data_IF_962788495151
#
_entry.id   IF_962788495151
#
_cell.length_a   1.000
_cell.length_b   1.000
_cell.length_c   1.000
_cell.angle_alpha   90.00
_cell.angle_beta   90.00
_cell.angle_gamma   90.00
#
_symmetry.space_group_name_H-M   'P 1'
#
loop_
_entity.id
_entity.type
_entity.pdbx_description
1 polymer ?
#
# COMPACT_ATOMS: atom_id res chain seq x y z
N UNK A 1 -16.18 20.84 13.55
CA UNK A 1 -14.61 20.79 13.18
C UNK A 1 -14.43 22.41 12.80
N UNK A 2 -12.98 22.53 13.76
CA UNK A 2 -12.33 23.39 13.88
C UNK A 2 -12.44 24.61 12.01
N UNK A 3 -12.57 25.70 12.21
CA UNK A 3 -12.09 26.27 10.89
C UNK A 3 -11.27 25.91 10.21
N UNK A 4 -10.16 26.24 11.24
CA UNK A 4 -8.48 26.07 9.47
C UNK A 4 -8.73 24.57 9.23
N UNK A 5 -9.62 23.88 10.24
CA UNK A 5 -9.39 22.36 8.82
C UNK A 5 -10.17 22.09 8.17
N UNK A 6 -11.03 23.17 7.80
CA UNK A 6 -11.93 22.82 6.40
C UNK A 6 -10.84 23.40 4.94
N UNK A 7 -9.38 24.46 5.40
CA UNK A 7 -9.11 24.74 4.12
C UNK A 7 -7.81 23.51 3.58
N UNK A 8 -7.41 22.26 4.93
CA UNK A 8 -6.68 21.02 4.41
C UNK A 8 -7.53 20.21 3.83
N UNK A 9 -6.28 20.03 2.72
CA UNK A 9 -6.61 18.44 2.18
C UNK A 9 -6.30 17.58 3.39
N UNK A 10 -6.55 16.33 2.99
CA UNK A 10 -6.10 15.19 3.98
C UNK A 10 -6.38 13.42 2.97
N UNK A 11 -5.04 13.27 2.94
CA UNK A 11 -4.57 12.36 2.45
C UNK A 11 -3.92 11.03 3.28
N UNK A 12 -4.67 10.36 2.82
CA UNK A 12 -4.49 9.06 3.89
C UNK A 12 -3.84 7.67 3.84
N UNK A 13 -2.29 7.31 3.98
CA UNK A 13 -2.05 5.81 3.40
C UNK A 13 -2.71 4.97 3.84
N UNK A 14 -3.69 4.24 2.85
CA UNK A 14 -4.35 3.05 3.13
C UNK A 14 -4.40 2.45 2.25
N UNK A 15 -3.72 0.85 3.01
CA UNK A 15 -3.47 -0.20 1.67
C UNK A 15 -4.19 -1.31 2.37
N UNK A 16 -5.22 -1.19 2.65
CA UNK A 16 -6.65 -2.36 2.93
C UNK A 16 -7.77 -1.70 2.60
N UNK A 17 -8.61 -2.59 2.02
CA UNK A 17 -9.43 -2.57 1.06
C UNK A 17 -11.05 -2.88 1.96
N UNK A 18 -10.65 -3.50 3.59
CA UNK A 18 -12.01 -3.86 4.22
C UNK A 18 -13.38 -2.71 4.42
N UNK A 19 -14.24 -3.13 4.20
CA UNK A 19 -15.19 -2.15 4.33
C UNK A 19 -15.44 -2.23 6.01
N UNK A 20 -16.48 -1.43 6.69
CA UNK A 20 -15.82 -1.16 7.91
C UNK A 20 -16.75 -1.96 8.33
N UNK A 21 -17.74 -2.29 8.39
CA UNK A 21 -18.68 -3.55 8.92
C UNK A 21 -18.62 -4.37 7.66
N UNK A 22 -19.74 -5.90 8.63
CA UNK A 22 -20.04 -7.14 7.91
C UNK A 22 -18.59 -8.17 8.07
N UNK A 23 -18.96 -9.22 7.25
CA UNK A 23 -17.62 -10.46 7.36
C UNK A 23 -16.81 -10.25 6.68
N UNK A 24 -16.32 -8.86 5.84
CA UNK A 24 -15.03 -8.64 5.32
C UNK A 24 -14.89 -7.17 6.32
N UNK A 25 -15.57 -6.94 7.10
CA UNK A 25 -15.12 -6.10 7.84
C UNK A 25 -14.07 -5.71 9.09
N UNK A 26 -13.51 -4.50 9.17
CA UNK A 26 -12.66 -4.40 10.29
C UNK A 26 -12.96 -5.42 11.66
N UNK A 27 -13.92 -5.31 12.21
CA UNK A 27 -14.17 -6.38 13.27
C UNK A 27 -13.83 -7.33 13.16
N UNK A 28 -14.33 -8.25 12.14
CA UNK A 28 -14.22 -9.60 11.69
C UNK A 28 -12.91 -10.22 10.95
N UNK A 29 -12.36 -9.18 10.61
CA UNK A 29 -10.87 -9.33 10.05
C UNK A 29 -9.66 -9.36 10.89
N UNK A 30 -10.06 -7.98 11.43
CA UNK A 30 -8.49 -7.60 12.41
C UNK A 30 -8.54 -7.89 13.79
N UNK A 31 -10.12 -8.08 14.50
CA UNK A 31 -10.58 -8.40 15.89
C UNK A 31 -9.53 -9.59 16.13
N UNK A 32 -9.84 -10.98 15.53
CA UNK A 32 -9.35 -12.19 16.36
C UNK A 32 -7.89 -11.91 16.85
N UNK A 33 -7.15 -11.69 15.76
CA UNK A 33 -5.49 -11.42 16.22
C UNK A 33 -5.18 -10.07 17.16
N UNK A 34 -6.31 -9.73 17.54
CA UNK A 34 -6.09 -8.71 18.43
C UNK A 34 -6.53 -9.08 19.91
N UNK A 35 -7.09 -10.15 20.07
CA UNK A 35 -7.99 -10.94 20.98
C UNK A 35 -9.84 -10.80 21.28
N UNK A 36 -9.85 -10.59 20.35
CA UNK A 36 -11.31 -10.07 20.20
C UNK A 36 -12.08 -11.60 20.22
N UNK A 37 -12.78 -11.88 20.62
CA UNK A 37 -14.04 -13.65 20.77
C UNK A 37 -15.20 -13.13 19.66
N UNK A 38 -15.92 -14.18 19.13
CA UNK A 38 -17.09 -14.35 18.26
C UNK A 38 -18.28 -13.16 18.65
N UNK A 39 -18.27 -13.06 20.16
CA UNK A 39 -19.22 -12.20 20.76
C UNK A 39 -18.62 -10.68 20.68
N UNK A 40 -17.56 -10.75 20.98
CA UNK A 40 -17.08 -9.61 21.10
C UNK A 40 -17.22 -8.73 19.55
N UNK A 41 -16.84 -9.54 18.61
CA UNK A 41 -16.60 -8.83 17.22
C UNK A 41 -18.15 -9.04 16.40
N UNK A 42 -19.18 -9.54 16.95
CA UNK A 42 -20.54 -8.92 16.84
C UNK A 42 -20.87 -7.67 17.15
N UNK A 43 -20.31 -7.63 18.45
CA UNK A 43 -20.74 -6.00 19.62
C UNK A 43 -20.21 -5.49 18.87
N UNK A 44 -18.87 -5.41 18.94
CA UNK A 44 -17.95 -4.20 17.58
C UNK A 44 -18.98 -3.90 16.11
N UNK A 45 -19.32 -5.15 15.59
CA UNK A 45 -19.87 -4.84 14.37
C UNK A 45 -21.16 -3.83 14.30
N UNK A 46 -21.58 -4.49 15.37
CA UNK A 46 -22.75 -3.70 15.53
C UNK A 46 -23.00 -2.18 15.79
N UNK A 47 -21.64 -1.73 16.54
CA UNK A 47 -21.50 -0.17 17.21
C UNK A 47 -20.78 0.39 15.58
N UNK A 48 -20.01 -0.17 15.31
CA UNK A 48 -19.58 0.39 13.88
C UNK A 48 -20.32 0.71 12.95
N UNK A 49 -21.75 0.07 13.00
CA UNK A 49 -23.05 -0.09 12.28
C UNK A 49 -23.58 0.97 12.55
N UNK A 50 -24.08 0.77 14.25
CA UNK A 50 -24.34 2.15 14.58
C UNK A 50 -23.84 3.66 14.12
N UNK A 51 -22.45 3.70 14.47
CA UNK A 51 -22.05 5.10 14.49
C UNK A 51 -21.58 5.17 12.55
N UNK A 52 -21.82 4.66 11.88
CA UNK A 52 -22.03 4.50 10.43
C UNK A 52 -23.49 5.70 10.32
N UNK A 53 -24.24 4.85 10.56
CA UNK A 53 -25.45 5.80 10.77
C UNK A 53 -26.10 6.90 11.24
N UNK A 54 -25.38 7.04 12.61
CA UNK A 54 -25.37 8.31 12.92
C UNK A 54 -24.59 9.61 12.06
N UNK A 55 -23.22 9.03 11.63
CA UNK A 55 -22.61 10.02 10.97
C UNK A 55 -23.21 10.19 9.65
N UNK A 56 -23.76 9.61 8.81
CA UNK A 56 -24.22 9.33 7.63
C UNK A 56 -25.86 10.95 7.97
N UNK A 57 -26.54 10.06 8.80
CA UNK A 57 -27.56 11.27 8.88
C UNK A 57 -27.17 12.47 9.92
N UNK A 58 -26.28 13.02 10.29
CA UNK A 58 -25.68 14.46 10.30
C UNK A 58 -25.19 15.10 9.19
N UNK A 59 -24.30 14.05 8.71
CA UNK A 59 -23.79 14.22 7.07
C UNK A 59 -25.42 14.84 6.59
N UNK A 60 -25.92 14.27 6.47
CA UNK A 60 -27.03 15.24 5.27
C UNK A 60 -28.20 16.24 5.96
N UNK A 61 -28.33 16.28 7.39
CA UNK A 61 -28.97 17.18 8.20
C UNK A 61 -28.34 18.80 8.12
N UNK A 62 -26.93 18.49 7.88
CA UNK A 62 -25.56 19.45 7.81
C UNK A 62 -25.56 20.18 6.20
N UNK A 63 -25.98 19.31 5.30
CA UNK A 63 -26.23 19.73 3.69
C UNK A 63 -27.28 20.30 3.59
N UNK A 64 -28.42 20.11 4.18
CA UNK A 64 -29.65 20.67 4.17
C UNK A 64 -29.80 22.20 4.77
N UNK A 65 -29.09 22.92 5.69
CA UNK A 65 -28.71 23.59 6.76
C UNK A 65 -27.85 24.71 5.72
N UNK A 66 -26.69 24.18 5.07
CA UNK A 66 -25.74 25.33 4.39
C UNK A 66 -25.19 24.36 2.89
N UNK A 67 -25.54 24.72 2.27
CA UNK A 67 -25.13 24.84 0.23
C UNK A 67 -23.97 24.61 0.40
N UNK A 68 -23.37 25.38 0.77
CA UNK A 68 -21.72 25.86 0.76
C UNK A 68 -21.09 25.05 1.10
N UNK A 69 -21.05 24.38 2.17
CA UNK A 69 -20.36 23.22 2.39
C UNK A 69 -20.30 22.30 1.06
N UNK A 70 -19.24 22.40 0.82
CA UNK A 70 -18.94 21.39 -0.63
C UNK A 70 -18.29 19.99 0.01
N UNK A 71 -19.26 19.37 0.58
CA UNK A 71 -19.54 17.96 1.02
C UNK A 71 -19.56 17.08 -0.08
N UNK A 72 -18.31 16.71 -0.83
CA UNK A 72 -18.19 15.96 -2.20
C UNK A 72 -18.55 14.97 -2.02
N UNK A 73 -20.13 14.85 -3.13
CA UNK A 73 -20.65 13.90 -3.46
C UNK A 73 -20.22 12.52 -3.58
N UNK A 74 -19.66 11.89 -2.58
CA UNK A 74 -19.42 10.80 -2.53
C UNK A 74 -20.75 10.21 -1.60
N UNK A 75 -21.67 9.53 -2.36
CA UNK A 75 -22.36 8.43 -1.69
C UNK A 75 -21.85 7.46 -0.90
N UNK A 76 -21.12 8.59 0.61
CA UNK A 76 -20.74 7.43 1.17
C UNK A 76 -21.71 6.16 2.34
N UNK A 77 -21.51 5.30 1.57
CA UNK A 77 -22.06 4.22 2.45
C UNK A 77 -20.50 3.46 2.91
N UNK A 78 -20.62 3.15 4.17
CA UNK A 78 -20.01 2.73 4.99
C UNK A 78 -18.60 0.87 4.51
N UNK A 79 -19.55 0.66 3.25
CA UNK A 79 -18.90 -0.07 2.26
C UNK A 79 -17.61 0.15 1.30
N UNK A 80 -16.95 1.63 1.36
CA UNK A 80 -15.99 2.11 0.33
C UNK A 80 -14.85 1.27 0.95
N UNK A 81 -14.05 0.53 0.13
CA UNK A 81 -12.57 0.21 -0.26
C UNK A 81 -11.70 1.03 0.93
N UNK A 82 -11.50 0.36 2.13
CA UNK A 82 -10.44 1.40 3.22
C UNK A 82 -11.51 1.81 4.37
N UNK A 83 -12.82 1.72 4.39
CA UNK A 83 -14.03 2.27 5.49
C UNK A 83 -13.28 2.09 6.64
N UNK A 84 -13.14 0.76 6.67
CA UNK A 84 -12.38 -0.71 7.89
C UNK A 84 -11.02 0.03 8.18
N UNK A 85 -10.48 0.31 7.53
CA UNK A 85 -8.83 0.49 8.06
C UNK A 85 -8.71 1.48 8.98
N UNK A 86 -7.67 0.79 10.26
CA UNK A 86 -7.09 1.00 11.49
C UNK A 86 -8.46 1.33 12.60
N UNK A 87 -9.07 0.26 12.65
CA UNK A 87 -10.51 0.28 13.20
C UNK A 87 -11.44 1.06 12.85
N UNK A 88 -11.93 1.51 11.66
CA UNK A 88 -12.62 2.85 11.02
C UNK A 88 -12.87 4.26 10.73
N UNK A 89 -11.03 4.07 11.17
CA UNK A 89 -10.65 4.92 10.86
C UNK A 89 -10.54 6.30 9.66
N UNK A 90 -10.47 5.10 8.75
CA UNK A 90 -10.76 5.27 7.33
C UNK A 90 -12.15 5.97 7.07
N UNK A 91 -13.06 5.63 7.63
CA UNK A 91 -14.37 5.75 7.19
C UNK A 91 -14.08 7.11 7.66
N UNK A 92 -14.28 7.30 9.05
CA UNK A 92 -14.46 8.50 9.89
C UNK A 92 -13.45 9.67 9.09
N UNK A 93 -11.74 9.65 8.44
CA UNK A 93 -11.66 10.45 7.97
C UNK A 93 -11.74 10.79 6.78
N UNK A 94 -12.72 10.47 5.59
CA UNK A 94 -13.27 10.20 4.57
C UNK A 94 -14.68 11.34 4.79
N UNK A 95 -15.42 10.82 5.70
CA UNK A 95 -16.90 11.48 6.58
C UNK A 95 -16.53 12.99 6.54
N UNK A 96 -15.76 13.05 7.81
CA UNK A 96 -15.79 13.81 8.59
C UNK A 96 -14.70 15.34 7.88
N UNK A 97 -13.61 14.48 7.13
CA UNK A 97 -12.80 15.41 6.84
C UNK A 97 -12.73 15.58 5.27
N UNK A 98 -13.40 15.13 4.75
CA UNK A 98 -13.78 14.72 2.74
C UNK A 98 -12.18 14.09 2.70
N UNK A 99 -11.43 13.44 3.48
CA UNK A 99 -9.92 12.67 3.47
C UNK A 99 -10.12 11.66 2.13
N UNK A 100 -8.71 12.14 1.01
CA UNK A 100 -9.11 10.51 -0.14
C UNK A 100 -7.92 9.61 0.32
N UNK A 101 -8.41 8.25 0.63
CA UNK A 101 -7.86 7.37 0.94
C UNK A 101 -6.82 6.67 -0.16
N UNK A 102 -5.63 6.40 -0.18
CA UNK A 102 -4.56 6.18 -1.14
C UNK A 102 -3.97 5.13 -0.71
N UNK A 103 -3.11 4.03 -1.72
CA UNK A 103 -1.99 3.59 -1.74
C UNK A 103 -0.64 4.09 -1.25
N UNK A 104 -0.29 3.37 0.33
CA UNK A 104 0.97 4.21 0.38
C UNK A 104 2.04 4.11 -0.13
N UNK A 105 2.07 3.22 -0.91
CA UNK A 105 2.93 3.50 -2.52
C UNK A 105 3.00 4.29 -3.08
N UNK A 106 1.56 4.65 -3.77
CA UNK A 106 1.04 5.49 -4.55
C UNK A 106 1.55 7.05 -4.18
N UNK A 107 0.94 7.64 -2.71
CA UNK A 107 1.49 8.65 -2.21
C UNK A 107 2.82 8.93 -2.17
N UNK A 108 4.03 7.85 -1.90
CA UNK A 108 5.59 8.33 -1.88
C UNK A 108 5.30 8.21 -3.05
N UNK A 109 5.32 7.45 -4.04
CA UNK A 109 5.83 7.52 -5.75
C UNK A 109 5.74 8.71 -6.21
N UNK A 110 4.45 9.30 -6.00
CA UNK A 110 4.10 10.90 -6.26
C UNK A 110 5.38 11.61 -5.26
N UNK A 111 5.32 11.93 -4.09
CA UNK A 111 5.52 13.38 -3.49
C UNK A 111 7.40 12.59 -3.66
N UNK A 112 7.93 11.74 -3.95
CA UNK A 112 9.62 11.38 -4.50
C UNK A 112 9.40 11.95 -6.14
N UNK A 113 8.69 12.22 -6.44
CA UNK A 113 8.67 12.78 -7.81
C UNK A 113 9.49 11.28 -9.14
N UNK A 114 9.21 10.48 -8.61
CA UNK A 114 10.16 8.81 -8.87
C UNK A 114 9.50 9.30 -10.72
N UNK A 115 8.34 9.14 -11.00
CA UNK A 115 7.56 9.27 -12.39
C UNK A 115 8.31 10.38 -13.19
N UNK A 116 9.24 11.52 -12.93
CA UNK A 116 10.19 12.25 -13.63
C UNK A 116 11.42 11.98 -13.43
N UNK A 117 12.11 11.16 -12.44
CA UNK A 117 13.27 10.71 -12.32
C UNK A 117 13.09 9.32 -13.40
N UNK A 118 12.12 8.34 -13.51
CA UNK A 118 12.31 7.33 -14.64
C UNK A 118 12.51 7.43 -15.50
N UNK A 119 12.20 8.71 -16.44
CA UNK A 119 11.98 9.64 -17.72
C UNK A 119 13.45 8.97 -18.22
N UNK A 120 14.22 9.73 -17.65
CA UNK A 120 15.48 9.71 -18.45
C UNK A 120 16.34 8.30 -17.29
N UNK A 121 16.40 7.63 -16.96
CA UNK A 121 16.64 6.22 -16.29
C UNK A 121 16.79 4.93 -17.51
N UNK A 122 18.22 4.39 -17.60
CA UNK A 122 18.44 3.21 -18.75
C UNK A 122 17.85 1.80 -17.96
N UNK A 123 17.90 2.19 -16.05
CA UNK A 123 17.09 0.77 -15.59
C UNK A 123 16.38 1.41 -14.35
N UNK A 124 15.68 0.81 -14.04
CA UNK A 124 15.06 0.98 -12.96
C UNK A 124 15.22 -0.21 -11.83
N UNK A 125 15.60 0.07 -10.52
CA UNK A 125 15.72 -1.20 -9.65
C UNK A 125 15.15 -0.84 -8.50
N UNK A 126 14.37 -2.35 -8.15
CA UNK A 126 13.35 -2.08 -6.93
C UNK A 126 13.59 -3.18 -6.64
N UNK A 127 12.87 -3.52 -5.18
CA UNK A 127 13.01 -4.55 -4.06
C UNK A 127 12.65 -4.62 -2.63
N UNK A 128 12.47 -5.87 -2.22
CA UNK A 128 11.91 -5.87 -0.95
C UNK A 128 12.66 -6.85 0.09
N UNK A 129 12.01 -7.18 1.14
CA UNK A 129 12.83 -8.07 1.69
C UNK A 129 12.31 -9.76 1.22
N UNK A 130 11.51 -9.69 1.26
CA UNK A 130 11.08 -10.79 0.51
C UNK A 130 9.83 -10.78 -0.72
N UNK A 131 10.12 -11.16 -2.19
CA UNK A 131 9.68 -10.95 -3.35
C UNK A 131 8.40 -12.49 -3.74
N UNK A 132 7.52 -12.25 -3.58
CA UNK A 132 6.30 -13.87 -3.49
C UNK A 132 5.01 -13.00 -4.40
N UNK A 133 4.56 -14.23 -4.79
CA UNK A 133 2.59 -13.44 -4.93
C UNK A 133 2.15 -12.36 -4.45
N UNK A 134 2.27 -12.12 -3.18
CA UNK A 134 1.53 -11.11 -2.48
C UNK A 134 2.29 -9.80 -2.63
N UNK A 135 3.16 -9.76 -3.57
CA UNK A 135 3.63 -8.37 -4.33
C UNK A 135 3.06 -8.09 -5.05
N UNK A 136 2.49 -8.42 -5.37
CA UNK A 136 1.53 -7.54 -6.69
C UNK A 136 0.51 -7.57 -6.45
N UNK A 137 -0.38 -7.64 -4.88
CA UNK A 137 -1.51 -6.68 -4.42
C UNK A 137 -1.21 -5.46 -3.66
N UNK A 138 0.08 -4.84 -4.86
CA UNK A 138 0.33 -3.02 -4.50
C UNK A 138 0.98 -2.94 -3.58
N UNK A 139 2.22 -4.08 -3.56
CA UNK A 139 3.10 -3.23 -2.65
C UNK A 139 4.54 -2.70 -3.41
N UNK A 140 5.47 -1.96 -2.84
CA UNK A 140 6.51 -0.69 -3.36
C UNK A 140 6.87 -1.50 -4.78
N UNK A 141 7.84 -2.77 -4.99
CA UNK A 141 8.55 -3.31 -5.95
C UNK A 141 7.31 -3.35 -7.41
N UNK A 142 6.07 -3.34 -7.22
CA UNK A 142 4.79 -3.46 -8.70
C UNK A 142 4.51 -1.36 -8.50
N UNK A 143 4.44 -0.82 -7.56
CA UNK A 143 4.18 0.68 -8.01
C UNK A 143 5.21 0.66 -8.56
N UNK A 144 6.38 0.69 -8.41
CA UNK A 144 7.89 1.14 -9.11
C UNK A 144 7.80 0.88 -10.68
N UNK A 145 7.53 -0.65 -10.36
CA UNK A 145 6.99 -1.45 -12.13
C UNK A 145 6.39 -0.38 -12.71
N UNK A 146 4.80 -0.33 -12.33
CA UNK A 146 4.25 0.10 -12.98
C UNK A 146 4.42 1.60 -14.04
N UNK A 147 5.55 2.40 -12.99
CA UNK A 147 5.39 3.58 -13.95
C UNK A 147 6.47 3.43 -14.26
N UNK A 148 7.37 2.47 -13.86
CA UNK A 148 8.77 2.46 -14.97
C UNK A 148 8.00 2.07 -16.79
N UNK A 149 7.12 0.49 -17.02
CA UNK A 149 6.55 0.38 -17.82
C UNK A 149 5.35 1.46 -19.09
N UNK A 150 5.29 2.60 -18.13
CA UNK A 150 4.74 3.55 -19.14
C UNK A 150 6.01 4.31 -19.73
N UNK A 151 6.72 4.17 -19.47
CA UNK A 151 8.21 4.71 -20.52
C UNK A 151 9.27 3.79 -20.96
N UNK A 152 8.73 2.72 -20.67
CA UNK A 152 9.74 1.40 -21.56
C UNK A 152 10.83 0.99 -21.06
N UNK A 153 11.01 1.41 -19.29
CA UNK A 153 12.28 1.31 -19.18
C UNK A 153 12.07 -0.60 -18.21
N UNK A 154 13.55 -0.85 -18.17
CA UNK A 154 13.53 -2.48 -17.84
C UNK A 154 13.69 -2.22 -16.31
N UNK A 155 12.96 -3.22 -15.79
CA UNK A 155 12.72 -3.46 -14.28
C UNK A 155 13.83 -4.41 -13.68
N UNK A 156 14.97 -4.15 -12.42
CA UNK A 156 15.58 -5.57 -11.87
C UNK A 156 15.02 -4.96 -10.14
N UNK A 157 14.52 -6.10 -10.14
CA UNK A 157 14.63 -6.31 -8.69
C UNK A 157 15.32 -7.29 -8.00
N UNK A 158 15.54 -6.58 -6.13
CA UNK A 158 16.73 -7.25 -5.62
C UNK A 158 15.63 -7.55 -4.38
N UNK A 159 15.97 -8.51 -3.82
CA UNK A 159 15.30 -9.07 -2.74
C UNK A 159 16.38 -9.96 -1.73
N UNK A 160 15.80 -9.68 -0.26
CA UNK A 160 16.30 -10.67 0.12
C UNK A 160 16.41 -12.31 0.28
N UNK A 161 14.53 -12.56 -0.07
CA UNK A 161 14.49 -13.69 -0.26
C UNK A 161 13.36 -13.55 -1.48
N UNK A 162 13.22 -15.01 -2.32
CA UNK A 162 12.28 -14.96 -3.38
C UNK A 162 11.83 -16.35 -3.39
N UNK A 163 10.29 -16.38 -3.25
CA UNK A 163 9.60 -17.36 -2.91
C UNK A 163 8.98 -18.30 -4.15
N UNK A 164 8.36 -19.38 -4.18
CA UNK A 164 8.55 -20.40 -5.05
C UNK A 164 7.30 -19.49 -6.52
N UNK A 165 6.34 -18.96 -5.69
CA UNK A 165 5.63 -17.95 -6.77
C UNK A 165 5.95 -16.79 -7.00
N UNK A 166 6.87 -16.26 -6.77
CA UNK A 166 7.64 -14.85 -7.29
C UNK A 166 6.90 -14.57 -8.81
N UNK A 167 7.60 -15.63 -9.67
CA UNK A 167 7.43 -15.72 -11.15
C UNK A 167 6.25 -14.78 -11.36
N UNK A 168 5.30 -14.77 -10.43
CA UNK A 168 4.32 -13.57 -10.87
C UNK A 168 4.42 -12.51 -11.08
N UNK A 169 5.36 -12.04 -10.66
CA UNK A 169 6.10 -10.64 -10.48
C UNK A 169 6.53 -10.23 -12.14
N UNK A 170 6.94 -11.04 -13.01
CA UNK A 170 7.25 -10.61 -14.15
C UNK A 170 5.80 -9.97 -15.21
N UNK A 171 4.74 -10.60 -14.77
CA UNK A 171 3.09 -10.36 -15.74
C UNK A 171 3.16 -8.82 -15.04
N UNK A 172 3.73 -8.39 -13.76
CA UNK A 172 2.96 -7.10 -13.38
C UNK A 172 4.31 -5.86 -13.74
N UNK A 173 4.71 -6.30 -14.18
CA UNK A 173 6.17 -5.65 -15.24
C UNK A 173 8.15 -5.78 -14.55
N UNK A 174 8.22 -6.58 -13.63
CA UNK A 174 9.47 -6.86 -12.91
C UNK A 174 10.03 -7.29 -14.09
N UNK A 175 10.76 -7.28 -15.14
CA UNK A 175 11.40 -8.01 -16.10
C UNK A 175 12.79 -9.02 -15.39
N UNK A 176 13.07 -9.03 -14.39
CA UNK A 176 14.26 -9.93 -14.09
C UNK A 176 14.33 -9.67 -12.45
N UNK A 177 14.03 -10.72 -11.31
CA UNK A 177 14.35 -10.36 -9.87
C UNK A 177 15.45 -11.64 -9.60
N UNK A 178 16.19 -10.81 -8.36
CA UNK A 178 17.20 -11.72 -8.10
C UNK A 178 17.22 -11.45 -6.73
N UNK A 179 17.58 -13.08 -5.90
CA UNK A 179 18.14 -12.97 -4.24
C UNK A 179 19.54 -12.11 -4.17
N UNK A 180 19.08 -11.64 -3.19
CA UNK A 180 20.86 -11.34 -2.89
C UNK A 180 21.61 -12.43 -1.68
N UNK A 181 21.01 -13.20 -1.66
CA UNK A 181 21.67 -13.85 -0.73
C UNK A 181 22.62 -14.81 -1.76
N UNK A 182 24.10 -14.43 -1.20
CA UNK A 182 25.35 -15.39 -1.95
C UNK A 182 25.60 -16.84 -1.06
N UNK A 183 25.50 -16.89 0.60
CA UNK A 183 25.46 -17.78 1.02
C UNK A 183 24.29 -18.60 2.31
N UNK A 184 24.20 -19.88 2.20
CA UNK A 184 23.61 -19.96 2.87
C UNK A 184 23.82 -19.97 4.38
N UNK A 185 22.51 -19.33 5.36
CA UNK A 185 22.67 -18.71 6.55
C UNK A 185 21.20 -18.65 7.36
N UNK A 186 21.13 -18.60 8.71
CA UNK A 186 20.12 -18.20 9.28
C UNK A 186 19.91 -17.26 8.69
N UNK A 187 18.49 -16.78 9.02
CA UNK A 187 18.01 -15.12 8.64
C UNK A 187 18.91 -13.82 9.49
N UNK A 188 18.88 -14.29 10.92
CA UNK A 188 19.82 -13.37 12.07
C UNK A 188 21.26 -12.96 11.22
N UNK A 189 22.16 -14.35 11.06
CA UNK A 189 23.24 -14.46 10.21
C UNK A 189 23.06 -13.56 8.70
N UNK A 190 22.20 -13.77 7.87
CA UNK A 190 21.89 -13.07 6.06
C UNK A 190 21.57 -11.40 6.82
N UNK A 191 20.72 -11.35 7.55
CA UNK A 191 20.49 -9.89 7.65
C UNK A 191 21.45 -9.28 8.71
N UNK A 192 22.43 -9.64 9.13
CA UNK A 192 23.79 -8.76 9.96
C UNK A 192 23.15 -7.45 8.57
N UNK A 193 23.96 -6.62 9.27
CA UNK A 193 24.04 -5.07 7.91
C UNK A 193 25.25 -5.49 6.96
N UNK A 194 26.42 -5.60 7.91
CA UNK A 194 27.69 -5.97 6.67
C UNK A 194 27.38 -6.91 5.80
N UNK A 195 26.64 -8.11 6.04
CA UNK A 195 26.47 -8.96 5.54
C UNK A 195 25.35 -9.18 4.58
N UNK A 196 24.22 -8.43 4.21
CA UNK A 196 23.45 -7.97 4.02
C UNK A 196 24.10 -7.14 2.28
N UNK A 197 24.90 -5.37 2.62
CA UNK A 197 25.37 -5.04 2.48
C UNK A 197 26.54 -5.57 1.46
N UNK A 198 27.33 -6.29 1.70
CA UNK A 198 27.96 -7.22 0.75
C UNK A 198 27.41 -7.97 -0.19
N UNK A 199 26.40 -8.97 0.28
CA UNK A 199 25.39 -9.84 -0.43
C UNK A 199 24.68 -8.92 -1.93
N UNK A 200 23.94 -7.52 -1.75
CA UNK A 200 23.64 -6.80 -2.30
C UNK A 200 24.57 -5.76 -3.19
N UNK A 201 25.49 -6.13 -2.39
CA UNK A 201 27.04 -5.24 -3.66
C UNK A 201 27.55 -5.67 -4.56
N UNK A 202 27.31 -7.16 -3.99
CA UNK A 202 28.35 -8.57 -5.35
C UNK A 202 27.27 -8.93 -6.16
N UNK A 203 25.93 -8.98 -5.71
CA UNK A 203 24.96 -9.52 -6.84
C UNK A 203 24.29 -8.44 -7.56
N UNK A 204 24.36 -7.22 -7.10
CA UNK A 204 24.15 -5.83 -8.19
C UNK A 204 25.44 -6.36 -9.11
N UNK A 205 26.41 -5.59 -8.32
CA UNK A 205 27.93 -6.05 -9.86
C UNK A 205 28.18 -6.79 -10.17
N UNK A 206 27.48 -8.04 -10.32
CA UNK A 206 27.87 -8.89 -10.96
C UNK A 206 26.80 -9.48 -12.16
N UNK A 207 25.48 -8.77 -11.74
CA UNK A 207 24.48 -8.15 -12.87
C UNK A 207 24.67 -6.91 -14.23
N UNK A 208 25.39 -6.58 -13.28
CA UNK A 208 25.79 -5.08 -13.96
C UNK A 208 26.94 -5.34 -14.83
N UNK A 209 28.06 -6.05 -14.33
CA UNK A 209 28.68 -7.05 -15.63
C UNK A 209 28.20 -7.89 -16.86
N UNK A 210 27.32 -8.66 -16.28
CA UNK A 210 26.85 -9.11 -17.06
C UNK A 210 25.58 -8.63 -18.24
N UNK A 211 25.32 -7.04 -17.68
CA UNK A 211 24.37 -6.17 -18.39
C UNK A 211 25.56 -5.52 -19.23
N UNK A 212 26.41 -5.08 -19.26
CA UNK A 212 27.62 -4.22 -20.02
C UNK A 212 28.49 -5.22 -20.93
N UNK A 213 28.29 -6.57 -20.72
CA UNK A 213 29.20 -7.61 -21.52
C UNK A 213 28.12 -8.08 -22.92
N UNK A 214 26.87 -7.96 -22.46
CA UNK A 214 25.52 -8.46 -23.54
C UNK A 214 25.38 -6.72 -24.77
N UNK A 215 25.26 -5.81 -23.92
CA UNK A 215 25.53 -4.35 -24.65
C UNK A 215 26.43 -3.99 -25.60
N UNK A 216 27.74 -5.15 -26.14
CA UNK A 216 28.87 -5.13 -26.59
C UNK A 216 28.57 -6.26 -27.79
#
# INVERSE_FOLDING_TARGET
>A
MIPELRECQFQIACDVTNPLCGPQGCSAVYGPQKGADAEMIRQMDAWLSNYAGIALSFKEERKAEDASVNLVNVGVDASFPGAGAAGGLGFAFRVFMNAELQSGIQIVLRETELEEKVKDADYVITGEGRLDGQTVMGKAPIGVAEIAKKYGKPVLAFSGCVAEDAGVCNEYGIDAFFSILCNAGTIAEVSECEQATWNMTTTVEQIFRLIKTLKH
#
